data_IF_775382724144
#
_entry.id   IF_775382724144
#
_cell.length_a   1.000
_cell.length_b   1.000
_cell.length_c   1.000
_cell.angle_alpha   90.00
_cell.angle_beta   90.00
_cell.angle_gamma   90.00
#
_symmetry.space_group_name_H-M   'P 1'
#
loop_
_entity.id
_entity.type
_entity.pdbx_description
1 polymer ?
#
# COMPACT_ATOMS: atom_id res chain seq x y z
N UNK A 1 -6.39 -5.92 17.05
CA UNK A 1 -7.29 -7.59 17.89
C UNK A 1 -7.04 -7.55 19.06
N UNK A 2 -8.04 -8.48 19.94
CA UNK A 2 -7.19 -9.35 20.44
C UNK A 2 -8.16 -10.69 19.54
N UNK A 3 -7.32 -11.54 19.69
CA UNK A 3 -7.16 -12.92 19.04
C UNK A 3 -7.44 -13.22 20.98
N UNK A 4 -8.59 -13.08 21.43
CA UNK A 4 -8.69 -12.94 22.80
C UNK A 4 -8.19 -14.27 23.55
N UNK A 5 -7.74 -13.82 24.66
CA UNK A 5 -7.96 -15.30 25.61
C UNK A 5 -9.25 -16.26 25.55
N UNK A 6 -10.26 -15.40 25.11
CA UNK A 6 -11.64 -15.97 24.55
C UNK A 6 -10.93 -17.39 23.53
N UNK A 7 -10.35 -16.99 22.67
CA UNK A 7 -10.41 -18.17 21.43
C UNK A 7 -9.64 -19.56 22.18
N UNK A 8 -8.80 -19.24 22.97
CA UNK A 8 -7.55 -20.30 23.43
C UNK A 8 -8.69 -21.48 23.81
N UNK A 9 -10.52 -21.09 24.38
CA UNK A 9 -10.93 -22.43 25.11
C UNK A 9 -11.50 -23.05 23.69
N UNK A 10 -11.58 -22.24 22.50
CA UNK A 10 -11.96 -22.44 20.92
C UNK A 10 -11.23 -23.89 20.82
N UNK A 11 -10.19 -23.10 20.46
CA UNK A 11 -8.63 -23.96 19.67
C UNK A 11 -8.44 -25.36 21.15
N UNK A 12 -8.53 -25.08 22.08
CA UNK A 12 -8.55 -26.69 23.08
C UNK A 12 -9.60 -27.16 22.35
N UNK A 13 -10.92 -26.95 22.42
CA UNK A 13 -11.79 -28.07 22.07
C UNK A 13 -11.70 -28.93 21.06
N UNK A 14 -11.37 -28.14 19.79
CA UNK A 14 -11.15 -28.28 18.56
C UNK A 14 -9.91 -29.68 18.49
N UNK A 15 -9.05 -29.19 19.63
CA UNK A 15 -7.97 -29.96 20.04
C UNK A 15 -8.05 -31.60 20.31
N UNK A 16 -8.92 -31.21 21.69
CA UNK A 16 -9.77 -32.39 22.06
C UNK A 16 -10.31 -33.62 21.43
N UNK A 17 -11.32 -33.14 20.16
CA UNK A 17 -12.16 -33.98 18.80
C UNK A 17 -10.89 -34.27 18.08
N UNK A 18 -9.84 -34.62 18.31
CA UNK A 18 -8.93 -34.80 17.33
C UNK A 18 -8.41 -34.18 15.60
N UNK A 19 -9.26 -33.46 15.34
CA UNK A 19 -9.20 -32.72 14.23
C UNK A 19 -7.96 -32.97 13.09
N UNK A 20 -7.17 -33.14 12.41
CA UNK A 20 -6.07 -32.69 11.95
C UNK A 20 -6.21 -31.40 11.55
N UNK A 21 -5.55 -30.57 12.35
CA UNK A 21 -5.28 -28.98 12.32
C UNK A 21 -4.15 -28.57 11.61
N UNK A 22 -4.01 -28.09 10.71
CA UNK A 22 -2.63 -27.86 9.13
C UNK A 22 -1.88 -26.69 9.99
N UNK A 23 -2.68 -25.31 10.11
CA UNK A 23 -2.33 -24.50 10.76
C UNK A 23 -3.06 -23.72 11.60
N UNK A 24 -2.57 -22.68 12.15
CA UNK A 24 -3.47 -21.80 12.95
C UNK A 24 -3.16 -20.40 12.86
N UNK A 25 -3.89 -18.91 12.00
CA UNK A 25 -3.78 -18.14 12.33
C UNK A 25 -3.69 -17.06 12.71
N UNK A 26 -2.99 -16.07 13.24
CA UNK A 26 -3.10 -15.19 14.14
C UNK A 26 -2.74 -13.64 14.30
N UNK A 27 -2.83 -13.01 14.80
CA UNK A 27 -2.30 -11.80 14.89
C UNK A 27 -0.73 -12.02 14.80
N UNK A 28 0.12 -10.78 14.50
CA UNK A 28 1.10 -10.56 14.39
C UNK A 28 1.76 -10.35 16.10
N UNK A 29 2.82 -11.26 16.31
CA UNK A 29 3.17 -10.45 17.78
C UNK A 29 3.76 -8.92 17.67
N UNK A 30 3.44 -7.80 18.41
CA UNK A 30 3.23 -6.59 18.56
C UNK A 30 4.45 -6.08 19.96
N UNK A 31 5.42 -5.27 19.37
CA UNK A 31 5.72 -4.71 20.82
C UNK A 31 4.74 -4.31 21.87
N UNK A 32 4.75 -4.55 23.00
CA UNK A 32 3.99 -3.96 24.21
C UNK A 32 4.99 -3.25 25.32
N UNK A 33 4.40 -3.01 26.42
CA UNK A 33 4.86 -2.45 27.69
C UNK A 33 5.87 -1.79 27.27
N UNK A 34 6.52 -0.74 28.53
CA UNK A 34 7.67 -0.08 29.12
C UNK A 34 8.65 -0.81 28.30
N UNK A 35 9.67 -0.65 27.72
CA UNK A 35 10.91 -1.53 27.41
C UNK A 35 10.78 -2.40 26.26
N UNK A 36 9.25 -2.09 25.19
CA UNK A 36 9.18 -2.92 24.14
C UNK A 36 9.27 -4.39 23.72
N UNK A 37 9.23 -4.91 24.25
CA UNK A 37 9.12 -6.42 24.69
C UNK A 37 8.24 -7.03 23.21
N UNK A 38 8.79 -7.75 22.61
CA UNK A 38 7.76 -8.65 22.02
C UNK A 38 6.54 -9.54 22.07
N UNK A 39 5.58 -9.42 22.40
CA UNK A 39 4.30 -9.99 22.89
C UNK A 39 4.16 -10.99 21.61
N UNK A 40 3.72 -12.35 21.98
CA UNK A 40 2.96 -13.08 21.55
C UNK A 40 0.87 -13.00 21.58
N UNK A 41 0.50 -13.19 20.73
CA UNK A 41 -1.12 -13.56 20.95
C UNK A 41 -1.30 -14.52 21.94
N UNK A 42 -2.37 -14.94 23.01
CA UNK A 42 -2.37 -16.05 23.91
C UNK A 42 -2.79 -16.95 23.02
N UNK A 43 -3.67 -17.01 21.45
CA UNK A 43 -3.99 -18.21 20.65
C UNK A 43 -2.42 -18.61 19.68
N UNK A 44 -1.55 -17.85 19.83
CA UNK A 44 0.11 -18.26 19.42
C UNK A 44 0.42 -19.17 20.08
N UNK A 45 0.60 -18.70 21.24
CA UNK A 45 1.14 -19.16 22.24
C UNK A 45 0.48 -20.91 22.97
N UNK A 46 -0.68 -20.94 22.67
CA UNK A 46 -2.05 -21.91 22.63
C UNK A 46 -1.07 -23.16 22.01
N UNK A 47 -1.38 -22.55 20.51
CA UNK A 47 -1.10 -23.13 19.22
C UNK A 47 0.60 -24.03 19.13
N UNK A 48 1.43 -23.01 19.87
CA UNK A 48 2.76 -23.60 19.50
C UNK A 48 3.29 -24.72 21.09
N UNK A 49 2.22 -24.51 21.78
CA UNK A 49 2.37 -25.77 22.97
C UNK A 49 1.78 -26.45 22.59
N UNK A 50 0.91 -26.72 21.84
CA UNK A 50 0.43 -28.31 21.16
C UNK A 50 0.97 -28.77 19.84
N UNK A 51 2.23 -28.19 19.71
CA UNK A 51 2.93 -28.24 17.95
C UNK A 51 2.21 -28.05 16.91
N UNK A 52 1.26 -27.20 16.57
CA UNK A 52 0.39 -26.51 15.99
C UNK A 52 1.64 -25.41 15.30
N UNK A 53 1.25 -25.37 13.92
CA UNK A 53 2.11 -24.66 13.08
C UNK A 53 1.68 -23.15 12.93
N UNK A 54 1.72 -21.91 13.23
CA UNK A 54 1.22 -20.86 13.35
C UNK A 54 1.75 -19.44 12.39
N UNK A 55 0.34 -18.85 11.20
CA UNK A 55 0.98 -18.09 10.46
C UNK A 55 0.26 -16.95 11.10
N UNK A 56 0.28 -15.95 10.64
CA UNK A 56 0.37 -14.20 11.08
C UNK A 56 0.37 -13.28 10.26
N UNK A 57 0.11 -12.91 9.01
CA UNK A 57 0.15 -12.05 7.77
C UNK A 57 -0.01 -11.13 8.19
N UNK A 58 0.11 -8.97 7.45
CA UNK A 58 0.51 -8.03 7.61
C UNK A 58 -1.24 -7.42 7.09
N UNK A 59 -0.89 -7.82 5.84
CA UNK A 59 -2.18 -7.27 4.66
C UNK A 59 -2.48 -8.68 3.51
N UNK A 60 -3.44 -8.89 3.12
CA UNK A 60 -3.78 -10.20 2.33
C UNK A 60 -4.47 -10.10 1.22
N UNK A 61 -5.14 -8.79 0.69
CA UNK A 61 -5.95 -8.93 -0.42
C UNK A 61 -5.74 -9.21 -1.68
N UNK A 62 -5.98 -8.21 -3.25
CA UNK A 62 -6.58 -9.16 -4.57
C UNK A 62 -5.05 -9.65 -5.21
N UNK A 63 -3.91 -9.27 -5.12
CA UNK A 63 -2.65 -10.32 -5.23
C UNK A 63 -2.58 -11.32 -4.08
N UNK A 64 -2.62 -11.38 -3.40
CA UNK A 64 -2.30 -12.61 -2.70
C UNK A 64 -3.66 -13.65 -2.69
N UNK A 65 -4.73 -12.92 -3.32
CA UNK A 65 -5.79 -14.16 -3.72
C UNK A 65 -5.37 -14.67 -4.56
N UNK A 66 -5.24 -13.94 -5.72
CA UNK A 66 -4.86 -14.47 -7.33
C UNK A 66 -3.79 -15.54 -7.07
N UNK A 67 -2.43 -15.36 -5.95
CA UNK A 67 -1.24 -15.43 -5.90
C UNK A 67 -1.62 -17.07 -5.27
N UNK A 68 -2.28 -17.22 -3.97
CA UNK A 68 -2.39 -18.28 -3.17
C UNK A 68 -3.70 -19.57 -4.34
N UNK A 69 -4.16 -18.88 -5.39
CA UNK A 69 -4.90 -19.63 -6.16
C UNK A 69 -4.34 -20.38 -6.94
N UNK A 70 -3.18 -19.59 -7.57
CA UNK A 70 -2.09 -20.04 -8.38
C UNK A 70 -1.21 -20.83 -7.94
N UNK A 71 -0.51 -21.06 -7.13
CA UNK A 71 0.11 -21.67 -5.70
C UNK A 71 -0.64 -22.66 -6.06
N UNK A 72 -1.56 -23.30 -5.26
CA UNK A 72 -2.35 -24.63 -5.32
C UNK A 72 -2.17 -24.99 -6.52
N UNK A 73 -2.61 -24.36 -7.97
CA UNK A 73 -3.00 -24.69 -8.94
C UNK A 73 -1.31 -25.51 -9.43
N UNK A 74 -0.26 -24.63 -9.21
CA UNK A 74 1.33 -24.66 -9.24
C UNK A 74 1.34 -25.88 -8.72
N UNK A 75 1.09 -26.34 -7.43
CA UNK A 75 1.03 -27.73 -6.75
C UNK A 75 0.77 -28.63 -7.03
N UNK A 76 -0.58 -28.71 -7.89
CA UNK A 76 -0.96 -29.89 -8.43
C UNK A 76 -0.51 -30.27 -9.88
N UNK A 77 -0.09 -29.05 -10.29
CA UNK A 77 0.70 -29.35 -11.59
C UNK A 77 1.76 -30.28 -11.44
N UNK A 78 2.82 -29.66 -10.91
CA UNK A 78 4.10 -30.39 -10.05
C UNK A 78 3.72 -31.83 -9.41
N UNK A 79 2.65 -31.98 -8.64
CA UNK A 79 2.63 -33.12 -7.87
C UNK A 79 2.15 -34.21 -9.21
N UNK A 80 1.06 -33.85 -10.22
CA UNK A 80 1.19 -34.84 -11.21
C UNK A 80 2.11 -34.48 -12.37
N UNK A 81 2.99 -34.34 -12.12
CA UNK A 81 4.16 -34.42 -13.11
C UNK A 81 4.21 -33.88 -14.42
N UNK A 82 3.00 -32.27 -14.56
CA UNK A 82 3.02 -31.61 -15.58
C UNK A 82 3.45 -30.63 -16.18
N UNK A 83 3.90 -29.89 -14.50
CA UNK A 83 4.76 -28.85 -14.24
C UNK A 83 5.74 -28.54 -15.11
N UNK A 84 6.05 -27.02 -16.37
CA UNK A 84 7.33 -26.43 -17.18
C UNK A 84 7.62 -25.96 -16.63
N UNK A 85 9.09 -26.08 -15.84
CA UNK A 85 10.22 -24.49 -15.66
C UNK A 85 10.77 -24.29 -17.13
N UNK A 86 10.65 -22.87 -16.45
CA UNK A 86 11.02 -22.23 -17.60
C UNK A 86 12.34 -21.29 -16.94
N UNK A 87 13.72 -21.39 -17.69
CA UNK A 87 14.40 -20.23 -16.77
C UNK A 87 14.52 -19.06 -16.71
N UNK A 88 15.16 -18.26 -15.99
CA UNK A 88 14.57 -16.48 -16.31
C UNK A 88 15.88 -15.80 -16.81
N UNK A 89 15.02 -15.44 -17.80
CA UNK A 89 16.35 -14.06 -18.41
C UNK A 89 16.86 -13.50 -18.12
N UNK A 90 18.11 -13.76 -17.68
CA UNK A 90 18.73 -12.63 -16.60
C UNK A 90 19.08 -10.94 -17.06
N UNK A 91 19.09 -10.88 -18.19
CA UNK A 91 19.48 -9.90 -18.92
C UNK A 91 18.29 -8.87 -19.03
N UNK A 92 17.30 -9.66 -18.83
CA UNK A 92 15.82 -8.70 -18.89
C UNK A 92 15.47 -8.44 -17.37
N UNK A 93 15.89 -9.29 -16.19
CA UNK A 93 15.88 -8.44 -14.59
C UNK A 93 15.73 -7.13 -14.50
N UNK A 94 14.77 -6.94 -14.33
CA UNK A 94 14.88 -5.61 -13.44
C UNK A 94 14.77 -5.19 -11.67
N UNK A 95 15.15 -4.96 -10.77
CA UNK A 95 15.41 -4.67 -9.30
C UNK A 95 13.95 -3.75 -9.02
N UNK A 96 13.12 -4.04 -7.77
CA UNK A 96 12.12 -3.02 -7.53
C UNK A 96 12.87 -2.63 -6.33
N UNK A 97 13.81 -1.37 -6.31
CA UNK A 97 13.92 -0.52 -5.76
C UNK A 97 13.33 -0.36 -4.02
N UNK A 98 13.89 -0.45 -3.12
CA UNK A 98 12.61 0.14 -1.81
C UNK A 98 12.38 1.71 -1.87
N UNK A 99 11.56 2.18 -2.15
CA UNK A 99 11.01 3.63 -1.76
C UNK A 99 11.41 4.62 -0.85
N UNK A 100 12.48 5.19 -1.54
CA UNK A 100 13.00 6.57 -0.17
C UNK A 100 11.87 8.05 -0.18
N UNK A 101 12.52 8.35 0.11
CA UNK A 101 11.46 9.83 0.57
C UNK A 101 11.72 10.83 -0.77
N UNK A 102 12.87 10.77 -1.32
CA UNK A 102 12.68 11.67 -2.72
C UNK A 102 12.04 11.24 -3.77
N UNK A 103 11.75 9.52 -3.96
CA UNK A 103 10.77 9.27 -4.59
C UNK A 103 9.44 9.50 -4.79
N UNK A 104 9.11 10.41 -3.21
CA UNK A 104 7.75 10.64 -3.36
C UNK A 104 7.22 12.28 -3.08
N UNK A 105 8.41 12.82 -3.88
CA UNK A 105 8.09 14.20 -3.86
C UNK A 105 8.13 14.02 -5.73
N UNK A 106 6.72 15.25 -6.04
CA UNK A 106 6.36 14.88 -7.80
C UNK A 106 7.93 16.00 -8.30
N UNK A 107 8.08 15.54 -8.88
CA UNK A 107 8.94 16.28 -10.46
C UNK A 107 7.98 16.43 -11.47
N UNK A 108 7.77 17.79 -11.59
CA UNK A 108 6.78 18.28 -12.56
C UNK A 108 7.07 17.96 -13.78
N UNK A 109 8.73 18.27 -14.35
CA UNK A 109 9.10 18.07 -15.16
C UNK A 109 9.03 16.80 -15.71
N UNK A 110 8.30 15.66 -15.33
CA UNK A 110 7.63 14.83 -15.57
C UNK A 110 6.38 14.93 -16.70
N UNK A 111 6.02 13.45 -17.59
CA UNK A 111 5.36 13.30 -18.02
C UNK A 111 3.88 13.66 -16.86
N UNK A 112 2.80 14.36 -17.57
CA UNK A 112 1.76 14.07 -16.73
C UNK A 112 1.23 12.03 -16.14
N UNK A 113 1.03 11.46 -17.11
CA UNK A 113 0.98 10.01 -17.06
C UNK A 113 1.83 9.46 -16.09
N UNK A 114 3.59 10.04 -15.79
CA UNK A 114 4.57 9.58 -14.90
C UNK A 114 4.19 9.71 -13.69
N UNK A 115 3.70 11.36 -13.52
CA UNK A 115 3.11 11.66 -12.08
C UNK A 115 2.23 10.77 -11.59
N UNK A 116 0.77 10.61 -12.51
CA UNK A 116 -0.46 9.96 -12.49
C UNK A 116 0.37 8.84 -11.80
N UNK A 117 0.78 7.85 -12.70
CA UNK A 117 1.70 6.53 -11.84
C UNK A 117 2.39 6.72 -10.93
N UNK A 118 3.18 7.57 -10.66
CA UNK A 118 3.76 7.85 -8.97
C UNK A 118 2.74 8.19 -7.94
N UNK A 119 1.75 8.91 -8.47
CA UNK A 119 0.60 9.01 -6.95
C UNK A 119 -0.11 8.15 -7.36
N UNK A 120 -0.42 7.03 -7.95
CA UNK A 120 -1.15 5.24 -7.76
C UNK A 120 -0.24 4.53 -7.20
N UNK A 121 1.24 4.57 -7.74
CA UNK A 121 2.05 3.59 -6.60
C UNK A 121 2.58 3.88 -5.12
N UNK A 122 2.22 4.95 -4.79
CA UNK A 122 2.56 5.37 -3.65
C UNK A 122 1.14 5.54 -2.42
N UNK A 123 -0.05 5.44 -3.37
CA UNK A 123 -1.01 5.08 -2.95
C UNK A 123 -1.54 3.70 -2.06
N UNK A 124 -1.59 3.14 -0.73
CA UNK A 124 -2.25 4.27 0.63
C UNK A 124 -1.11 4.71 1.00
N UNK A 125 0.31 4.43 0.92
CA UNK A 125 1.16 4.93 1.56
C UNK A 125 2.75 4.61 0.79
N UNK A 126 3.51 5.44 0.65
CA UNK A 126 3.52 6.83 1.84
C UNK A 126 2.79 8.31 0.95
N UNK A 127 2.52 7.67 -0.18
CA UNK A 127 1.67 9.17 -0.65
C UNK A 127 2.67 10.15 -1.52
N UNK A 128 2.58 10.15 -2.55
CA UNK A 128 3.42 11.24 -3.18
C UNK A 128 2.87 12.94 -2.86
N UNK A 129 3.85 13.81 -2.70
CA UNK A 129 3.59 15.28 -2.33
C UNK A 129 4.24 15.96 -3.37
N UNK A 130 4.01 17.45 -3.29
CA UNK A 130 4.52 18.80 -3.65
C UNK A 130 4.73 19.56 -2.67
N UNK A 131 5.40 20.61 -2.70
CA UNK A 131 5.51 22.04 -1.46
C UNK A 131 4.39 22.83 -1.85
N UNK A 132 4.20 23.62 -1.20
CA UNK A 132 3.70 24.69 -1.67
C UNK A 132 2.94 25.71 -0.25
N UNK A 133 3.77 26.64 0.30
CA UNK A 133 3.80 27.49 1.23
C UNK A 133 4.74 26.64 2.26
N UNK A 134 5.90 26.68 1.96
CA UNK A 134 6.49 25.38 2.48
C UNK A 134 6.11 24.35 3.48
N UNK A 135 4.89 23.96 2.81
CA UNK A 135 4.19 22.67 3.49
C UNK A 135 4.21 21.62 2.30
N UNK A 136 4.32 20.04 2.54
CA UNK A 136 4.81 19.07 1.88
C UNK A 136 2.62 18.87 1.90
N UNK A 137 2.42 18.94 0.22
CA UNK A 137 1.07 18.37 0.62
C UNK A 137 0.77 17.43 -0.44
N UNK A 138 0.23 16.50 -0.18
CA UNK A 138 -0.21 14.97 -0.54
C UNK A 138 -0.65 14.91 -1.56
N UNK A 139 -1.28 14.61 -2.96
CA UNK A 139 -1.98 13.84 -3.57
C UNK A 139 -2.20 12.74 -3.57
N UNK A 140 -3.49 11.98 -3.42
CA UNK A 140 -3.74 10.79 -3.45
C UNK A 140 -4.50 10.23 -4.84
N UNK A 141 -4.87 11.10 -5.62
CA UNK A 141 -5.68 10.52 -6.35
C UNK A 141 -5.75 11.77 -8.30
N UNK A 142 -5.06 11.38 -8.76
CA UNK A 142 -5.86 12.53 -10.26
C UNK A 142 -5.36 11.61 -11.30
N UNK A 143 -5.90 12.81 -12.72
CA UNK A 143 -6.82 12.13 -13.56
C UNK A 143 -5.82 13.15 -14.56
N UNK A 144 -4.64 12.28 -15.81
CA UNK A 144 -4.40 13.47 -17.25
C UNK A 144 -4.80 13.90 -17.83
N UNK A 145 -5.17 15.54 -18.66
CA UNK A 145 -5.86 16.03 -19.07
C UNK A 145 -4.99 16.69 -20.24
N UNK A 146 -5.73 16.63 -21.06
CA UNK A 146 -5.17 17.10 -22.41
C UNK A 146 -5.35 18.25 -22.32
N UNK A 147 -4.05 19.08 -21.50
CA UNK A 147 -3.92 20.70 -21.54
C UNK A 147 -2.58 21.18 -21.35
N UNK A 148 -1.87 21.87 -21.96
CA UNK A 148 -0.64 22.75 -21.60
C UNK A 148 -0.37 24.11 -20.85
N UNK A 149 0.59 23.62 -20.35
CA UNK A 149 0.58 25.38 -19.59
C UNK A 149 2.30 25.54 -18.93
N UNK A 150 2.63 26.43 -18.42
CA UNK A 150 3.48 26.17 -17.90
C UNK A 150 4.09 25.43 -16.55
N UNK A 151 5.12 24.35 -17.06
CA UNK A 151 5.47 23.65 -15.97
C UNK A 151 5.21 23.87 -14.26
N UNK A 152 4.67 23.20 -13.56
CA UNK A 152 4.86 22.89 -12.13
C UNK A 152 3.59 24.51 -11.96
N UNK A 153 3.17 24.91 -12.91
CA UNK A 153 1.72 25.84 -12.12
C UNK A 153 0.65 25.73 -12.05
N UNK A 154 -0.15 26.19 -11.49
CA UNK A 154 -1.59 25.90 -11.18
C UNK A 154 -2.87 26.57 -13.03
N UNK A 155 -3.03 25.63 -13.87
CA UNK A 155 -3.74 26.37 -14.75
C UNK A 155 -5.41 26.90 -14.42
N UNK A 156 -5.65 26.66 -12.94
CA UNK A 156 -6.95 27.42 -12.84
C UNK A 156 -7.20 27.01 -11.13
N UNK A 157 -8.55 27.23 -10.69
CA UNK A 157 -8.66 27.46 -9.42
C UNK A 157 -9.03 26.22 -8.98
N UNK A 158 -9.91 25.01 -9.76
CA UNK A 158 -9.56 23.86 -9.35
C UNK A 158 -8.58 22.84 -9.49
N UNK A 159 -6.95 23.55 -8.83
CA UNK A 159 -5.59 22.84 -9.31
C UNK A 159 -5.53 21.43 -10.30
N UNK A 160 -5.89 22.42 -11.12
CA UNK A 160 -5.64 21.53 -12.37
C UNK A 160 -3.86 21.88 -12.43
N UNK A 161 -2.94 20.66 -12.79
CA UNK A 161 -1.22 21.63 -12.19
C UNK A 161 -0.61 20.78 -13.82
N UNK A 162 0.01 21.73 -14.89
CA UNK A 162 0.74 21.85 -15.77
C UNK A 162 2.14 20.99 -15.69
N UNK A 163 2.49 20.09 -16.30
CA UNK A 163 3.74 19.26 -16.12
C UNK A 163 4.24 19.29 -17.50
N UNK A 164 5.36 18.34 -17.99
CA UNK A 164 6.03 18.71 -19.28
C UNK A 164 4.88 18.43 -20.29
N UNK A 165 3.98 17.60 -20.44
CA UNK A 165 3.58 17.68 -21.60
C UNK A 165 2.25 17.88 -21.22
N UNK A 166 1.34 17.46 -20.49
CA UNK A 166 0.21 17.77 -20.45
C UNK A 166 -0.02 17.79 -18.97
N UNK A 167 -1.44 18.53 -18.59
CA UNK A 167 -1.68 18.82 -16.92
C UNK A 167 -2.05 17.33 -16.20
N UNK A 168 -2.43 17.81 -14.72
CA UNK A 168 -3.37 16.32 -14.00
C UNK A 168 -3.86 17.26 -13.50
N UNK A 169 -5.67 16.77 -13.14
CA UNK A 169 -6.22 17.12 -12.98
C UNK A 169 -6.29 16.36 -11.16
N UNK A 170 -5.90 17.19 -10.11
CA UNK A 170 -6.15 16.80 -8.61
C UNK A 170 -7.32 16.47 -8.74
N UNK A 171 -7.74 15.13 -7.74
CA UNK A 171 -8.92 14.76 -7.15
C UNK A 171 -8.96 14.73 -5.61
N UNK A 172 -8.17 14.17 -5.37
CA UNK A 172 -8.10 13.90 -3.31
C UNK A 172 -6.25 14.05 -3.22
N UNK A 173 -6.69 15.10 -2.18
CA UNK A 173 -5.73 15.88 -1.48
C UNK A 173 -5.42 15.89 0.02
N UNK A 174 -4.24 15.96 0.59
CA UNK A 174 -3.93 16.21 1.65
C UNK A 174 -2.87 17.02 2.19
N UNK A 175 -3.32 18.02 3.30
CA UNK A 175 -2.30 18.73 4.08
C UNK A 175 -2.20 17.91 5.33
N UNK A 176 -0.90 17.98 5.69
CA UNK A 176 0.25 18.04 6.96
C UNK A 176 -1.10 17.88 8.22
N UNK A 177 -1.04 16.75 8.47
CA UNK A 177 -2.16 16.49 9.84
C UNK A 177 -3.27 16.56 9.54
N UNK A 178 -4.16 16.47 8.38
CA UNK A 178 -5.56 16.68 7.99
C UNK A 178 -5.72 15.32 7.60
N UNK A 179 -6.92 15.41 7.43
CA UNK A 179 -7.19 13.83 6.61
C UNK A 179 -7.42 14.25 5.41
N UNK A 180 -7.85 12.70 4.40
CA UNK A 180 -7.79 13.22 2.79
C UNK A 180 -8.90 13.49 2.73
N UNK A 181 -9.07 14.74 1.49
CA UNK A 181 -10.27 15.43 1.04
C UNK A 181 -10.29 15.38 -0.54
N UNK A 182 -11.36 15.54 -0.88
CA UNK A 182 -11.91 16.03 -2.50
C UNK A 182 -11.27 17.29 -2.34
N UNK A 183 -10.39 17.38 -3.72
CA UNK A 183 -10.55 18.72 -3.96
C UNK A 183 -10.92 20.21 -3.85
N UNK A 184 -12.41 19.86 -4.40
CA UNK A 184 -13.15 21.01 -3.82
C UNK A 184 -13.30 21.69 -2.72
N UNK A 185 -12.84 20.41 -1.55
CA UNK A 185 -13.92 21.20 -0.48
C UNK A 185 -11.90 21.06 0.49
N UNK A 186 -11.24 20.90 0.03
CA UNK A 186 -9.93 21.64 0.02
C UNK A 186 -10.04 22.96 -0.04
N UNK A 187 -9.87 23.14 -1.37
CA UNK A 187 -9.66 24.40 -2.05
C UNK A 187 -10.46 25.28 -1.23
N UNK A 188 -11.57 25.44 -0.53
CA UNK A 188 -12.58 26.22 0.15
C UNK A 188 -12.01 27.29 1.07
N UNK A 189 -11.10 26.09 2.07
CA UNK A 189 -10.56 26.24 3.13
C UNK A 189 -8.66 26.33 2.65
N UNK A 190 -8.41 26.45 2.15
CA UNK A 190 -7.08 26.24 1.77
C UNK A 190 -6.71 26.61 0.17
N UNK A 191 -6.65 28.04 -0.63
CA UNK A 191 -6.84 28.46 -1.71
C UNK A 191 -5.31 28.31 -2.07
N UNK A 192 -5.07 27.67 -3.53
CA UNK A 192 -3.87 27.46 -4.72
C UNK A 192 -4.76 28.13 -5.71
N UNK A 193 -4.46 29.64 -6.10
CA UNK A 193 -5.15 30.70 -6.79
C UNK A 193 -4.27 29.64 -8.35
N UNK A 194 -4.94 29.94 -9.53
CA UNK A 194 -4.39 30.01 -10.71
C UNK A 194 -2.94 30.50 -10.83
N UNK A 195 -1.95 30.34 -11.94
CA UNK A 195 -0.41 30.84 -12.03
C UNK A 195 -0.04 30.65 -10.46
N UNK A 196 -0.18 29.69 -9.31
CA UNK A 196 0.75 29.53 -8.28
C UNK A 196 1.40 28.51 -8.65
N UNK A 197 2.93 28.85 -8.91
CA UNK A 197 4.30 27.72 -8.56
C UNK A 197 4.19 27.01 -7.68
N UNK A 198 4.00 25.22 -8.00
CA UNK A 198 4.01 24.27 -7.03
C UNK A 198 6.25 23.92 -7.38
N UNK A 199 6.76 23.55 -6.44
CA UNK A 199 7.87 23.31 -6.20
C UNK A 199 7.89 21.47 -5.80
#
# INVERSE_FOLDING_TARGET
>A
MGTPEFAVPALKELLKEKLNIIYVYTQPPKKSNRGLKIEKTPVHLEAEKNNLKVHHPISLNQLSILGSKLIIKAIDLIDKNKAKFLEQDHSKATHAKKITSEDEEINWNNNAIKIVQQINALNPTPGAWFKFKNERIKIWKAEVIDQKGKIGTTLNDNLLIACKDFAIQVLEIQRPGKKIQKVKEFLLGYKIPKASELF
#
